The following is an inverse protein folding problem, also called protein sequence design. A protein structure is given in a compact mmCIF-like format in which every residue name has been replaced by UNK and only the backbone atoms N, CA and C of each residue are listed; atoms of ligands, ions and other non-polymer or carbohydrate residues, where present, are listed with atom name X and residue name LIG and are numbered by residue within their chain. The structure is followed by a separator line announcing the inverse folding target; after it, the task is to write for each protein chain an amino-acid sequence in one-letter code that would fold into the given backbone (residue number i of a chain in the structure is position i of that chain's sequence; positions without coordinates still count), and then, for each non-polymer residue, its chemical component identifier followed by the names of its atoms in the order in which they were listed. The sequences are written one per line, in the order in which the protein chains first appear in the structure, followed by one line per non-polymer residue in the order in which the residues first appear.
data_IF_240179739450
#
_entry.id   IF_240179739450
#
_cell.length_a   1.000
_cell.length_b   1.000
_cell.length_c   1.000
_cell.angle_alpha   90.00
_cell.angle_beta   90.00
_cell.angle_gamma   90.00
#
_symmetry.space_group_name_H-M   'P 1'
#
loop_
_entity.id
_entity.type
_entity.pdbx_description
1 polymer ?
#
# COMPACT_ATOMS: atom_id res chain seq x y z
N UNK A 1 82.86 34.01 -19.93
CA UNK A 1 81.98 34.52 -18.99
C UNK A 1 80.56 34.14 -19.25
N UNK A 2 80.47 33.25 -20.34
CA UNK A 2 78.90 33.45 -20.83
C UNK A 2 78.70 31.66 -20.29
N UNK A 3 79.40 30.81 -19.63
CA UNK A 3 78.97 29.40 -19.05
C UNK A 3 78.48 29.53 -18.23
N UNK A 4 78.69 30.21 -16.84
CA UNK A 4 77.80 30.09 -16.28
C UNK A 4 76.33 30.28 -16.08
N UNK A 5 76.06 31.39 -17.03
CA UNK A 5 74.12 31.59 -17.23
C UNK A 5 73.78 30.05 -17.67
N UNK A 6 74.11 30.06 -18.86
CA UNK A 6 73.91 28.07 -19.10
C UNK A 6 73.54 27.18 -18.19
N UNK A 7 74.52 27.15 -17.40
CA UNK A 7 74.29 26.22 -15.97
C UNK A 7 73.84 26.28 -14.97
N UNK A 8 73.26 27.69 -14.59
CA UNK A 8 72.38 28.05 -13.62
C UNK A 8 70.88 27.95 -14.39
N UNK A 9 70.82 27.82 -15.40
CA UNK A 9 69.26 27.62 -16.37
C UNK A 9 69.14 26.34 -16.53
N UNK A 10 70.11 25.33 -16.68
CA UNK A 10 69.78 24.41 -16.74
C UNK A 10 69.53 23.67 -15.28
N UNK A 11 70.36 24.34 -14.03
CA UNK A 11 70.04 23.67 -13.18
C UNK A 11 68.52 24.28 -12.79
N UNK A 12 68.31 24.52 -13.02
CA UNK A 12 66.90 26.04 -13.11
C UNK A 12 65.52 25.20 -13.93
N UNK A 13 65.91 24.47 -14.36
CA UNK A 13 64.89 23.62 -15.36
C UNK A 13 65.04 22.58 -14.49
N UNK A 14 65.85 21.98 -14.47
CA UNK A 14 65.91 20.86 -14.01
C UNK A 14 65.43 20.62 -12.44
N UNK A 15 65.32 21.66 -11.51
CA UNK A 15 64.59 21.57 -10.73
C UNK A 15 63.37 21.85 -10.77
N UNK A 16 63.07 22.40 -11.73
CA UNK A 16 61.51 22.69 -12.08
C UNK A 16 60.58 21.39 -12.96
N UNK A 17 61.77 20.72 -13.39
CA UNK A 17 61.05 19.23 -13.85
C UNK A 17 61.18 18.44 -12.72
N UNK A 18 62.18 18.24 -11.69
CA UNK A 18 61.79 17.48 -10.27
C UNK A 18 60.87 17.77 -9.77
N UNK A 19 59.81 19.06 -9.38
CA UNK A 19 59.02 19.78 -8.82
C UNK A 19 57.82 19.28 -9.44
N UNK A 20 57.58 19.04 -10.66
CA UNK A 20 56.54 18.99 -11.49
C UNK A 20 56.48 17.65 -11.54
N UNK A 21 57.63 16.85 -11.43
CA UNK A 21 57.49 14.81 -11.23
C UNK A 21 57.08 15.00 -9.93
N UNK A 22 57.73 15.47 -9.31
CA UNK A 22 56.84 15.34 -7.27
C UNK A 22 55.53 15.54 -7.63
N UNK A 23 55.12 16.56 -8.11
CA UNK A 23 53.36 17.08 -7.98
C UNK A 23 52.84 16.13 -8.93
N UNK A 24 53.15 15.35 -9.99
CA UNK A 24 52.60 14.40 -10.78
C UNK A 24 52.20 13.10 -9.91
N UNK A 25 53.39 13.23 -9.33
CA UNK A 25 53.91 11.82 -8.52
C UNK A 25 52.76 11.32 -7.21
N UNK A 26 52.63 12.75 -6.50
CA UNK A 26 51.51 13.09 -5.33
C UNK A 26 50.06 12.89 -6.15
N UNK A 27 49.67 13.35 -7.34
CA UNK A 27 48.20 13.68 -7.61
C UNK A 27 47.75 11.91 -8.32
N UNK A 28 49.24 11.05 -9.24
CA UNK A 28 49.10 9.39 -9.14
C UNK A 28 48.48 9.07 -7.54
N UNK A 29 49.44 9.44 -6.51
CA UNK A 29 49.19 8.41 -5.08
C UNK A 29 47.61 9.24 -4.75
N UNK A 30 47.32 10.74 -4.62
CA UNK A 30 45.97 11.07 -4.22
C UNK A 30 45.01 10.21 -5.05
N UNK A 31 45.04 9.52 -6.50
CA UNK A 31 44.11 9.36 -7.07
C UNK A 31 43.99 7.86 -6.53
N UNK A 32 45.47 7.31 -6.91
CA UNK A 32 45.44 5.51 -6.50
C UNK A 32 44.39 5.44 -4.59
N UNK A 33 44.61 6.60 -3.85
CA UNK A 33 43.80 6.50 -2.19
C UNK A 33 42.57 6.61 -2.52
N UNK A 34 42.33 7.46 -3.59
CA UNK A 34 40.74 7.49 -3.51
C UNK A 34 39.67 6.70 -4.16
N UNK A 35 40.52 5.81 -5.55
CA UNK A 35 40.16 4.54 -5.85
C UNK A 35 40.18 3.24 -4.86
N UNK A 36 41.20 3.12 -4.49
CA UNK A 36 41.45 2.29 -3.06
C UNK A 36 40.05 2.69 -1.75
N UNK A 37 40.08 3.65 -1.40
CA UNK A 37 39.02 3.95 -0.92
C UNK A 37 37.11 3.97 -1.40
N UNK A 38 37.08 3.64 -2.66
CA UNK A 38 35.90 3.66 -3.27
C UNK A 38 36.06 2.16 -2.57
N UNK A 39 36.82 1.25 -3.39
CA UNK A 39 36.62 0.07 -3.56
C UNK A 39 36.62 -1.27 -2.09
N UNK A 40 37.49 -0.55 -1.46
CA UNK A 40 36.91 -0.98 0.27
C UNK A 40 35.80 -0.49 0.94
N UNK A 41 35.27 0.60 0.24
CA UNK A 41 33.97 0.72 1.09
C UNK A 41 32.89 0.58 -0.05
N UNK A 42 33.11 -0.24 -1.47
CA UNK A 42 32.15 -1.28 -1.96
C UNK A 42 32.30 -2.38 -1.87
N UNK A 43 33.33 -3.04 -1.11
CA UNK A 43 33.28 -4.32 -0.83
C UNK A 43 33.39 -4.07 0.66
N UNK A 44 33.00 -3.61 1.55
CA UNK A 44 32.65 -3.35 2.64
C UNK A 44 31.29 -3.75 3.14
N UNK A 45 30.31 -2.72 1.98
CA UNK A 45 28.77 -2.55 1.89
C UNK A 45 28.59 -3.83 0.99
N UNK A 46 29.20 -4.72 0.28
CA UNK A 46 28.89 -5.66 -0.37
C UNK A 46 28.89 -7.04 1.07
N UNK A 47 29.85 -6.87 1.56
CA UNK A 47 30.44 -8.14 2.91
C UNK A 47 29.15 -7.84 3.82
N UNK A 48 28.64 -6.63 4.46
CA UNK A 48 27.85 -6.25 5.10
C UNK A 48 25.86 -6.60 4.96
N UNK A 49 26.05 -6.12 3.22
CA UNK A 49 25.12 -6.53 2.74
C UNK A 49 24.61 -8.10 2.64
N UNK A 50 25.58 -9.05 2.25
CA UNK A 50 25.81 -10.85 2.34
C UNK A 50 25.33 -10.85 3.84
N UNK A 51 26.06 -10.64 4.83
CA UNK A 51 25.33 -10.79 6.09
C UNK A 51 24.43 -10.93 6.81
N UNK A 52 24.18 -10.03 6.43
CA UNK A 52 22.26 -9.49 6.68
C UNK A 52 21.18 -9.71 6.13
N UNK A 53 22.15 -10.37 4.89
CA UNK A 53 20.89 -11.39 4.30
C UNK A 53 21.10 -12.56 4.27
N UNK A 54 22.23 -13.29 4.83
CA UNK A 54 22.32 -14.84 5.48
C UNK A 54 22.10 -14.57 6.80
N UNK A 55 22.07 -13.44 7.78
CA UNK A 55 21.30 -13.92 9.07
C UNK A 55 19.79 -14.18 8.84
N UNK A 56 19.11 -13.15 7.75
CA UNK A 56 17.77 -13.09 7.49
C UNK A 56 17.47 -14.34 6.92
N UNK A 57 17.91 -14.84 6.17
CA UNK A 57 17.65 -16.61 5.79
C UNK A 57 17.30 -17.31 6.38
N UNK A 58 18.36 -17.48 7.31
CA UNK A 58 18.20 -18.49 8.23
C UNK A 58 17.46 -18.29 9.49
N UNK A 59 17.17 -16.28 9.24
CA UNK A 59 15.64 -16.23 10.63
C UNK A 59 14.29 -16.23 10.46
N UNK A 60 14.23 -16.43 8.55
CA UNK A 60 12.98 -16.04 8.17
C UNK A 60 12.84 -17.04 6.71
N UNK A 61 11.72 -18.36 7.44
CA UNK A 61 11.66 -19.29 6.05
C UNK A 61 10.21 -19.13 6.33
N UNK A 62 10.13 -19.77 4.83
CA UNK A 62 8.14 -20.81 5.38
C UNK A 62 8.33 -21.36 6.33
N UNK A 63 7.73 -21.49 7.27
CA UNK A 63 6.72 -22.55 8.26
C UNK A 63 7.82 -22.14 9.51
N UNK A 64 8.43 -20.90 9.43
CA UNK A 64 9.37 -20.67 10.71
C UNK A 64 8.56 -20.47 11.99
N UNK A 65 8.73 -20.74 12.91
CA UNK A 65 7.91 -20.90 14.70
C UNK A 65 8.13 -19.49 14.72
N UNK A 66 6.96 -18.80 15.44
CA UNK A 66 6.84 -17.33 15.75
C UNK A 66 8.46 -17.56 16.94
N UNK A 67 9.03 -16.37 16.51
CA UNK A 67 10.20 -16.01 17.70
C UNK A 67 9.46 -14.57 18.36
N UNK A 68 10.49 -13.85 19.32
CA UNK A 68 10.57 -12.99 19.87
C UNK A 68 10.48 -11.76 18.71
N UNK A 69 9.68 -11.15 19.25
CA UNK A 69 8.98 -9.75 17.92
C UNK A 69 9.47 -8.84 17.81
N UNK A 70 10.64 -8.63 19.43
CA UNK A 70 12.02 -7.72 19.32
C UNK A 70 13.02 -8.20 18.33
N UNK A 71 13.40 -9.22 18.70
CA UNK A 71 14.39 -9.96 17.31
C UNK A 71 14.38 -9.86 16.31
N UNK A 72 12.97 -10.32 15.29
CA UNK A 72 12.28 -10.33 14.01
C UNK A 72 12.26 -8.64 14.00
N UNK A 73 12.11 -8.11 14.91
CA UNK A 73 12.04 -6.21 14.04
C UNK A 73 13.49 -6.01 13.84
N UNK A 74 14.30 -6.14 15.13
CA UNK A 74 16.03 -5.49 14.62
C UNK A 74 16.08 -5.99 13.19
N UNK A 75 15.78 -7.59 12.84
CA UNK A 75 16.51 -8.18 12.03
C UNK A 75 15.86 -8.11 10.60
N UNK A 76 14.29 -7.29 10.63
CA UNK A 76 13.19 -6.61 9.41
C UNK A 76 13.83 -5.24 9.17
N UNK A 77 13.98 -4.06 10.16
CA UNK A 77 14.68 -3.24 9.99
C UNK A 77 16.37 -3.51 9.27
N UNK A 78 17.28 -4.17 9.59
CA UNK A 78 18.22 -4.39 9.08
C UNK A 78 18.32 -4.67 7.93
N UNK A 79 17.23 -5.78 7.23
CA UNK A 79 17.08 -5.98 6.05
C UNK A 79 16.76 -4.65 5.16
N UNK A 80 15.07 -4.00 5.63
CA UNK A 80 15.00 -3.04 5.11
C UNK A 80 15.79 -1.96 4.54
N UNK A 81 16.82 -1.77 5.22
CA UNK A 81 17.87 -0.85 5.42
C UNK A 81 18.91 -0.94 4.12
N UNK A 82 19.36 -2.40 3.57
CA UNK A 82 19.84 -2.62 2.67
C UNK A 82 19.21 -3.35 1.85
N UNK A 83 17.93 -2.90 1.67
CA UNK A 83 16.75 -3.75 0.54
C UNK A 83 17.09 -2.81 -0.68
N UNK A 84 16.82 -4.27 -1.60
CA UNK A 84 16.79 -3.50 -3.44
C UNK A 84 15.60 -4.80 -4.02
N UNK A 85 14.89 -3.43 -4.08
CA UNK A 85 12.99 -3.72 -5.01
C UNK A 85 13.89 -5.03 -6.28
N UNK A 86 14.34 -4.99 -6.95
CA UNK A 86 14.30 -6.00 -7.92
C UNK A 86 15.33 -7.61 -7.48
N UNK A 87 15.98 -7.33 -6.31
CA UNK A 87 16.72 -8.49 -6.42
C UNK A 87 16.12 -9.42 -4.65
N UNK A 88 15.59 -8.82 -4.14
CA UNK A 88 14.32 -8.70 -2.28
C UNK A 88 13.51 -9.26 -2.64
N UNK A 89 12.80 -9.40 -3.66
CA UNK A 89 10.75 -9.50 -3.82
C UNK A 89 10.60 -10.31 -3.37
N UNK A 90 11.19 -11.68 -3.17
CA UNK A 90 11.04 -13.31 -2.63
C UNK A 90 11.40 -12.70 -1.19
N UNK A 91 12.34 -12.51 -0.46
CA UNK A 91 12.44 -12.24 0.94
C UNK A 91 11.56 -11.38 1.54
N UNK A 92 11.46 -10.25 0.88
CA UNK A 92 10.41 -9.29 1.17
C UNK A 92 8.62 -10.13 1.75
N UNK A 93 8.15 -10.58 0.46
CA UNK A 93 6.86 -11.70 0.83
C UNK A 93 6.97 -12.31 1.89
N UNK A 94 8.35 -13.26 2.05
CA UNK A 94 8.57 -13.84 3.49
C UNK A 94 8.29 -13.16 4.70
N UNK A 95 9.02 -12.18 4.59
CA UNK A 95 8.82 -11.12 5.62
C UNK A 95 7.39 -10.42 5.74
N UNK A 96 6.87 -10.19 4.74
CA UNK A 96 5.15 -9.93 4.98
C UNK A 96 4.35 -11.02 5.57
N UNK A 97 5.10 -12.16 5.23
CA UNK A 97 4.15 -13.30 5.63
C UNK A 97 3.95 -13.88 6.78
N UNK A 98 5.39 -13.86 7.51
CA UNK A 98 5.95 -13.82 8.82
C UNK A 98 5.09 -12.76 10.02
N UNK A 99 5.24 -11.39 9.09
CA UNK A 99 4.56 -10.62 9.84
C UNK A 99 3.44 -10.69 10.36
N UNK A 100 2.49 -10.77 8.94
CA UNK A 100 0.93 -11.33 8.98
C UNK A 100 0.81 -12.48 10.21
N UNK A 101 0.91 -13.49 10.27
CA UNK A 101 0.88 -14.41 11.06
C UNK A 101 1.44 -14.34 12.30
N UNK A 102 2.11 -13.68 12.60
CA UNK A 102 2.57 -13.21 13.93
C UNK A 102 1.71 -12.15 14.73
N UNK A 103 0.62 -11.48 13.88
CA UNK A 103 -0.26 -10.71 14.52
C UNK A 103 -1.31 -11.75 14.87
N UNK A 104 -1.33 -12.55 14.50
CA UNK A 104 -2.81 -13.99 14.87
C UNK A 104 -2.35 -14.55 16.23
N UNK A 105 -1.15 -13.81 16.84
CA UNK A 105 -0.59 -14.35 18.12
C UNK A 105 -1.37 -13.33 19.45
N UNK A 106 -1.58 -14.12 20.42
CA UNK A 106 -1.86 -13.51 21.14
C UNK A 106 -1.39 -12.88 22.37
N UNK A 107 0.19 -13.62 22.01
CA UNK A 107 0.95 -13.03 23.35
C UNK A 107 2.28 -12.02 22.59
N UNK A 108 2.46 -10.97 23.80
CA UNK A 108 3.07 -9.45 23.46
C UNK A 108 4.13 -9.77 23.12
N UNK A 109 5.00 -10.92 23.25
CA UNK A 109 6.15 -11.35 22.88
C UNK A 109 6.45 -11.67 21.57
N UNK A 110 5.76 -12.14 21.07
CA UNK A 110 5.51 -13.08 19.53
C UNK A 110 4.65 -12.21 18.74
N UNK A 111 3.83 -11.51 18.77
CA UNK A 111 2.90 -10.62 18.15
C UNK A 111 4.10 -9.69 17.43
N UNK A 112 3.86 -8.80 16.62
CA UNK A 112 4.51 -8.02 16.11
C UNK A 112 4.54 -6.21 16.49
N UNK A 113 3.13 -6.54 16.43
CA UNK A 113 2.77 -5.27 17.40
C UNK A 113 2.73 -5.19 18.95
N UNK A 114 3.61 -6.66 19.88
CA UNK A 114 3.84 -6.50 20.83
C UNK A 114 5.63 -5.28 20.70
N UNK A 115 6.15 -5.04 20.09
CA UNK A 115 7.62 -3.91 19.64
C UNK A 115 6.87 -2.78 20.35
N UNK A 116 5.88 -2.41 19.34
CA UNK A 116 5.10 -0.88 19.94
C UNK A 116 5.23 -0.25 21.52
N UNK A 117 4.71 -1.90 22.10
CA UNK A 117 4.56 -1.55 23.71
C UNK A 117 5.53 -1.38 23.96
N UNK A 118 6.90 -1.98 24.06
CA UNK A 118 8.52 -1.22 24.25
C UNK A 118 8.80 -0.19 24.32
N UNK A 119 8.89 1.11 25.27
CA UNK A 119 9.03 2.36 25.21
C UNK A 119 10.27 2.91 24.18
N UNK A 120 11.03 1.94 24.16
CA UNK A 120 12.73 2.15 23.50
C UNK A 120 12.70 1.94 22.69
N UNK A 121 11.69 1.47 21.46
CA UNK A 121 11.08 1.23 20.09
C UNK A 121 10.08 1.50 19.67
N UNK A 122 9.45 2.41 20.27
CA UNK A 122 7.90 2.80 19.62
C UNK A 122 7.86 3.76 18.82
N UNK A 123 8.78 4.65 18.46
CA UNK A 123 8.95 5.58 17.74
C UNK A 123 9.93 5.02 16.77
N UNK A 124 10.66 4.25 16.50
CA UNK A 124 11.85 3.81 15.55
C UNK A 124 10.63 2.23 14.92
N UNK A 125 9.61 2.13 15.37
CA UNK A 125 8.89 0.85 14.80
C UNK A 125 7.78 1.70 14.31
N UNK A 126 7.22 2.54 14.77
CA UNK A 126 6.36 3.54 13.88
C UNK A 126 6.85 4.08 12.36
N UNK A 127 8.22 4.62 12.33
CA UNK A 127 8.62 5.23 11.14
C UNK A 127 8.91 3.35 10.62
N UNK A 128 9.31 2.47 11.08
CA UNK A 128 9.73 1.20 9.99
C UNK A 128 8.52 0.71 9.44
N UNK A 129 7.25 0.28 10.35
CA UNK A 129 5.78 0.22 9.47
C UNK A 129 5.26 1.05 8.22
N UNK A 130 5.74 2.19 8.45
CA UNK A 130 5.85 3.08 7.28
C UNK A 130 6.28 2.90 6.17
N UNK A 131 7.79 2.41 6.47
CA UNK A 131 8.58 2.27 5.16
C UNK A 131 8.40 0.51 4.81
N UNK A 132 7.88 -0.23 5.77
CA UNK A 132 7.27 -2.06 4.82
C UNK A 132 6.40 -1.40 4.12
N UNK A 133 4.96 -0.63 4.59
CA UNK A 133 4.01 -0.36 4.02
C UNK A 133 4.08 0.10 2.72
N UNK A 134 4.73 1.29 2.88
CA UNK A 134 5.35 2.32 1.36
C UNK A 134 5.91 1.05 0.50
N UNK A 135 6.75 0.31 0.83
CA UNK A 135 7.52 -1.04 0.13
C UNK A 135 6.50 -1.81 -0.01
N UNK A 136 5.39 -2.23 0.19
CA UNK A 136 4.14 -3.00 -0.01
C UNK A 136 3.65 -2.40 -1.24
N UNK A 137 3.61 -0.92 -1.40
CA UNK A 137 2.89 0.11 -2.42
C UNK A 137 3.33 -0.13 -3.52
N UNK A 138 4.81 0.05 -3.37
CA UNK A 138 6.21 0.06 -4.19
C UNK A 138 6.36 -1.28 -5.47
N UNK A 139 5.63 -2.34 -4.97
CA UNK A 139 5.59 -3.80 -4.99
C UNK A 139 4.38 -3.79 -5.56
N UNK A 140 3.29 -3.67 -5.27
CA UNK A 140 2.26 -3.71 -5.94
C UNK A 140 2.09 -2.51 -7.11
N UNK A 141 2.63 -1.52 -7.28
CA UNK A 141 2.61 -0.15 -8.19
C UNK A 141 3.01 -1.32 -9.66
N UNK A 142 4.05 -2.29 -9.09
CA UNK A 142 5.49 -2.92 -10.40
C UNK A 142 4.35 -3.88 -10.91
N UNK A 143 3.48 -4.65 -10.01
CA UNK A 143 3.33 -6.25 -10.65
C UNK A 143 2.09 -6.46 -11.52
N UNK A 144 2.45 -6.88 -12.54
CA UNK A 144 1.93 -7.30 -13.54
C UNK A 144 0.80 -8.28 -13.33
N UNK A 145 -0.51 -8.14 -12.98
CA UNK A 145 -1.60 -8.85 -12.40
C UNK A 145 -1.94 -10.04 -13.16
N UNK A 146 -0.68 -10.91 -12.92
CA UNK A 146 -0.79 -12.08 -13.63
C UNK A 146 -1.34 -13.45 -12.92
N UNK A 147 -1.80 -14.64 -13.25
CA UNK A 147 -2.07 -15.70 -12.28
C UNK A 147 -1.15 -15.81 -11.16
N UNK A 148 0.01 -16.05 -11.55
CA UNK A 148 1.41 -16.41 -10.72
C UNK A 148 2.09 -15.83 -9.54
N UNK A 149 1.70 -14.13 -9.77
CA UNK A 149 1.67 -12.73 -9.47
C UNK A 149 0.61 -12.80 -8.10
N UNK A 150 -0.69 -13.50 -8.36
CA UNK A 150 -1.50 -12.97 -7.26
C UNK A 150 -1.08 -13.30 -5.50
N UNK A 151 -0.79 -14.68 -5.50
CA UNK A 151 -0.21 -14.64 -4.25
C UNK A 151 0.41 -13.95 -3.58
N UNK A 152 1.63 -12.90 -4.25
CA UNK A 152 2.73 -12.09 -3.74
C UNK A 152 1.15 -10.98 -3.46
N UNK A 153 0.59 -10.40 -4.42
CA UNK A 153 -0.14 -9.16 -4.48
C UNK A 153 -1.35 -9.60 -3.22
N UNK A 154 -2.05 -10.93 -3.24
CA UNK A 154 -2.71 -11.19 -1.57
C UNK A 154 -1.37 -11.01 -0.45
N UNK A 155 -0.63 -11.35 -0.52
CA UNK A 155 0.21 -10.96 0.59
C UNK A 155 0.50 -9.41 1.37
N UNK A 156 0.98 -9.18 0.15
CA UNK A 156 1.11 -7.05 0.02
C UNK A 156 -0.49 -6.89 0.39
N UNK A 157 -1.49 -6.77 0.17
CA UNK A 157 -2.66 -6.05 0.04
C UNK A 157 -3.03 -6.48 1.72
N UNK A 158 -3.14 -7.78 2.61
CA UNK A 158 -3.35 -8.60 3.30
C UNK A 158 -2.20 -7.64 4.56
N UNK A 159 -0.93 -7.36 4.51
CA UNK A 159 -0.38 -6.55 5.31
C UNK A 159 -0.39 -5.35 5.45
N UNK A 160 -1.09 -4.73 4.22
CA UNK A 160 -1.65 -3.58 4.07
C UNK A 160 -2.87 -3.32 4.90
N UNK A 161 -4.03 -3.94 4.82
CA UNK A 161 -4.85 -4.15 5.68
C UNK A 161 -4.95 -4.41 7.05
N UNK A 162 -3.83 -5.20 7.54
CA UNK A 162 -3.63 -5.41 8.73
C UNK A 162 -2.47 -5.02 9.43
N UNK A 163 -2.39 -3.67 9.25
CA UNK A 163 -1.41 -2.53 9.69
C UNK A 163 -2.40 -1.46 9.61
N UNK A 164 -3.42 -1.06 8.98
CA UNK A 164 -4.59 -0.12 8.59
C UNK A 164 -5.83 -0.31 9.62
N UNK A 165 -6.27 -1.69 10.41
CA UNK A 165 -7.04 -1.93 11.30
C UNK A 165 -6.45 -2.63 12.72
N UNK A 166 -7.34 -1.87 13.26
CA UNK A 166 -6.75 -2.66 14.96
C UNK A 166 -7.78 -4.53 14.93
N UNK A 167 -8.42 -4.88 13.76
CA UNK A 167 -9.55 -5.66 14.21
C UNK A 167 -8.77 -7.07 13.73
N UNK A 168 -7.61 -6.83 12.91
CA UNK A 168 -6.55 -7.68 12.67
C UNK A 168 -5.92 -8.51 13.60
N UNK A 169 -5.78 -7.63 14.67
CA UNK A 169 -4.53 -7.89 15.64
C UNK A 169 -5.68 -8.77 16.77
N UNK A 170 -5.14 -10.01 16.76
CA UNK A 170 -5.45 -11.03 18.08
C UNK A 170 -4.92 -10.32 19.27
N UNK A 171 -4.10 -10.01 19.40
CA UNK A 171 -3.57 -9.55 20.33
C UNK A 171 -4.44 -8.42 21.20
N UNK A 172 -5.37 -7.53 20.40
CA UNK A 172 -5.93 -6.50 20.74
C UNK A 172 -7.39 -6.84 21.62
N UNK A 173 -7.64 -8.15 21.22
CA UNK A 173 -9.43 -8.68 20.83
C UNK A 173 -9.74 -8.33 22.69
N UNK A 174 -8.40 -8.88 23.48
CA UNK A 174 -8.58 -9.15 24.89
C UNK A 174 -8.36 -8.09 25.73
N UNK A 175 -8.38 -6.33 25.13
CA UNK A 175 -8.05 -5.28 25.83
C UNK A 175 -8.53 -3.63 25.09
N UNK A 176 -9.66 -3.87 26.03
CA UNK A 176 -10.56 -2.52 24.74
C UNK A 176 -9.51 -1.10 25.38
N UNK A 177 -9.12 -0.74 26.26
CA UNK A 177 -8.44 0.65 26.72
C UNK A 177 -7.65 0.94 25.75
N UNK A 178 -7.07 0.45 25.22
CA UNK A 178 -6.15 0.83 23.99
C UNK A 178 -6.29 0.83 22.55
N UNK A 179 -7.75 0.54 22.49
CA UNK A 179 -7.90 0.57 21.51
C UNK A 179 -7.96 1.80 20.28
N UNK A 180 -8.83 2.98 21.25
CA UNK A 180 -8.69 4.44 20.36
C UNK A 180 -7.49 4.62 20.42
N UNK A 181 -6.23 4.59 21.16
CA UNK A 181 -5.71 5.13 20.94
C UNK A 181 -4.15 4.34 19.61
N UNK A 182 -4.65 3.12 19.07
CA UNK A 182 -4.11 2.56 18.72
C UNK A 182 -4.83 2.31 16.75
N UNK A 183 -6.11 2.69 17.10
CA UNK A 183 -6.78 3.25 15.57
C UNK A 183 -6.57 4.50 15.25
N UNK A 184 -5.95 5.69 16.14
CA UNK A 184 -5.37 7.03 15.47
C UNK A 184 -3.49 6.41 15.02
N UNK A 185 -3.35 5.32 15.58
CA UNK A 185 -2.01 4.77 15.08
C UNK A 185 -2.47 4.48 13.66
N UNK A 186 -3.36 3.27 13.12
CA UNK A 186 -4.15 2.93 11.99
C UNK A 186 -4.23 3.99 11.14
N UNK A 187 -5.09 5.40 11.83
CA UNK A 187 -5.40 6.17 10.73
C UNK A 187 -3.50 7.02 10.89
N UNK A 188 -2.60 7.49 11.25
CA UNK A 188 -1.58 7.56 11.27
C UNK A 188 -0.59 6.76 9.91
N UNK A 189 -0.68 5.56 10.03
CA UNK A 189 -0.20 4.95 8.86
C UNK A 189 -0.81 5.00 7.68
N UNK A 190 -2.26 5.24 7.57
CA UNK A 190 -3.02 5.41 6.12
C UNK A 190 -2.67 6.83 5.84
N UNK A 191 -2.57 7.61 6.81
CA UNK A 191 -2.13 9.23 6.13
C UNK A 191 -1.13 9.52 5.56
N UNK A 192 0.17 8.34 6.40
CA UNK A 192 1.55 8.86 5.32
C UNK A 192 1.27 7.52 3.96
N UNK A 193 0.43 6.88 4.19
CA UNK A 193 0.36 5.93 2.66
C UNK A 193 0.04 7.19 1.53
N UNK A 194 -1.32 7.67 2.41
CA UNK A 194 -1.98 8.58 1.23
C UNK A 194 -1.00 9.96 0.98
N UNK A 195 -0.33 10.54 1.92
CA UNK A 195 0.38 11.48 1.33
C UNK A 195 1.80 11.06 0.41
N UNK A 196 1.89 9.89 0.62
CA UNK A 196 2.97 9.28 -0.49
C UNK A 196 1.90 8.76 -2.29
N UNK A 197 1.04 9.06 -2.25
CA UNK A 197 0.23 8.75 -3.62
C UNK A 197 -0.59 7.36 -3.48
N UNK A 198 -1.20 6.58 -2.51
CA UNK A 198 -1.79 5.61 -2.37
C UNK A 198 -2.46 5.29 -2.90
N UNK A 199 -3.57 6.45 -3.12
CA UNK A 199 -4.77 5.73 -4.20
C UNK A 199 -4.64 6.04 -5.73
N UNK A 200 -3.16 6.26 -6.19
CA UNK A 200 -2.43 6.13 -7.46
C UNK A 200 -2.00 4.45 -7.33
N UNK A 201 -1.81 4.26 -6.52
CA UNK A 201 -1.11 3.06 -6.43
C UNK A 201 -2.58 1.93 -6.59
N UNK A 202 -3.26 2.27 -5.59
CA UNK A 202 -4.66 1.47 -5.55
C UNK A 202 -5.49 1.39 -7.35
N UNK A 203 -5.65 2.81 -8.14
CA UNK A 203 -5.85 3.16 -9.36
C UNK A 203 -4.97 2.07 -10.06
N UNK A 204 -3.77 1.81 -10.12
CA UNK A 204 -3.22 0.91 -10.80
C UNK A 204 -3.17 -0.50 -11.08
N UNK A 205 -3.90 -1.01 -9.94
CA UNK A 205 -3.94 -2.10 -9.48
C UNK A 205 -5.20 -2.65 -10.04
N UNK A 206 -6.10 -1.88 -9.67
CA UNK A 206 -7.87 -1.82 -9.99
C UNK A 206 -7.43 -2.32 -12.17
N UNK A 207 -7.02 -1.12 -12.35
CA UNK A 207 -6.91 -1.11 -13.99
C UNK A 207 -6.30 -2.15 -14.39
N UNK A 208 -4.78 -2.69 -14.13
CA UNK A 208 -4.40 -3.78 -14.63
C UNK A 208 -4.97 -5.03 -14.01
N UNK A 209 -5.80 -5.12 -13.05
CA UNK A 209 -6.78 -6.66 -12.85
C UNK A 209 -8.11 -6.71 -13.23
N UNK A 210 -8.60 -5.48 -13.55
CA UNK A 210 -10.11 -5.61 -13.87
C UNK A 210 -10.08 -5.47 -15.32
N UNK A 211 -9.08 -4.60 -16.11
CA UNK A 211 -9.11 -4.29 -17.42
C UNK A 211 -8.95 -5.22 -18.26
N UNK A 212 -8.71 -6.76 -18.07
CA UNK A 212 -8.35 -7.56 -19.07
C UNK A 212 -9.11 -8.78 -19.29
N UNK A 213 -8.71 -9.21 -21.07
CA UNK A 213 -9.47 -10.06 -21.03
C UNK A 213 -10.12 -11.54 -19.86
N UNK A 214 -9.75 -11.40 -19.41
CA UNK A 214 -9.69 -12.15 -18.06
C UNK A 214 -9.53 -11.77 -16.84
N UNK A 215 -10.50 -11.51 -16.30
CA UNK A 215 -10.15 -10.95 -14.88
C UNK A 215 -8.96 -11.42 -13.40
N UNK A 216 -8.27 -10.91 -13.22
CA UNK A 216 -7.21 -11.75 -12.33
C UNK A 216 -7.53 -10.75 -10.92
N UNK A 217 -8.09 -9.96 -10.67
CA UNK A 217 -8.46 -9.84 -8.90
C UNK A 217 -9.55 -10.47 -8.73
N UNK A 218 -9.64 -11.54 -7.99
CA UNK A 218 -11.18 -12.17 -7.38
C UNK A 218 -11.10 -11.33 -6.62
N UNK A 219 -12.75 -12.11 -5.78
CA UNK A 219 -13.30 -11.58 -4.59
C UNK A 219 -12.81 -10.79 -3.53
N UNK A 220 -11.16 -12.14 -3.11
CA UNK A 220 -10.45 -11.33 -1.85
C UNK A 220 -9.62 -10.41 -2.22
N UNK A 221 -8.82 -10.20 -3.72
CA UNK A 221 -7.74 -9.17 -3.59
C UNK A 221 -8.79 -7.94 -4.14
N UNK A 222 -9.82 -7.81 -4.40
CA UNK A 222 -11.09 -6.46 -4.94
C UNK A 222 -11.63 -6.05 -3.54
N UNK A 223 -11.83 -6.81 -3.01
CA UNK A 223 -12.28 -6.32 -0.99
C UNK A 223 -11.37 -5.86 -0.59
N UNK A 224 -9.20 -6.21 -0.53
CA UNK A 224 -8.76 -5.81 0.20
C UNK A 224 -8.37 -4.28 -0.60
N UNK A 225 -8.47 -3.96 -1.77
CA UNK A 225 -8.23 -2.68 -2.80
C UNK A 225 -9.65 -1.74 -2.32
N UNK A 226 -10.60 -2.32 -2.38
CA UNK A 226 -11.86 -1.24 -2.00
C UNK A 226 -11.80 -1.26 -0.56
N UNK A 227 -11.54 -1.91 0.18
CA UNK A 227 -11.27 -1.87 1.58
C UNK A 227 -10.31 -0.39 2.26
N UNK A 228 -8.92 -0.36 1.29
CA UNK A 228 -7.79 0.00 1.76
C UNK A 228 -8.40 1.43 1.28
N UNK A 229 -8.94 1.41 -0.29
CA UNK A 229 -9.77 2.89 -0.80
C UNK A 229 -10.93 3.29 0.54
N UNK A 230 -11.70 2.94 1.05
CA UNK A 230 -12.61 3.23 1.77
C UNK A 230 -12.71 4.01 2.81
N UNK A 231 -11.59 3.14 4.00
CA UNK A 231 -11.46 3.47 4.78
C UNK A 231 -10.92 4.69 5.19
N UNK A 232 -9.69 5.01 4.67
CA UNK A 232 -9.57 6.61 4.53
C UNK A 232 -10.31 7.78 4.46
N UNK A 233 -11.52 7.73 3.96
CA UNK A 233 -12.77 8.29 3.29
C UNK A 233 -13.66 8.39 5.00
N UNK A 234 -14.05 7.22 5.34
CA UNK A 234 -14.75 6.92 6.61
C UNK A 234 -14.22 7.70 7.64
N UNK A 235 -12.55 7.42 8.21
CA UNK A 235 -11.89 7.80 8.94
C UNK A 235 -11.52 8.91 9.01
N UNK A 236 -12.06 9.88 8.22
CA UNK A 236 -11.49 11.45 7.83
C UNK A 236 -13.24 12.14 8.27
N UNK A 237 -13.91 11.29 8.39
CA UNK A 237 -15.36 12.28 7.86
C UNK A 237 -15.21 12.75 6.52
N UNK A 238 -14.95 12.09 5.99
CA UNK A 238 -15.28 12.31 4.27
C UNK A 238 -14.83 13.36 3.96
N UNK A 239 -13.75 14.02 4.35
CA UNK A 239 -12.93 15.54 3.26
C UNK A 239 -13.12 15.77 2.39
N UNK A 240 -12.84 16.85 1.63
CA UNK A 240 -13.43 16.77 0.43
C UNK A 240 -11.75 16.74 -0.39
N UNK A 241 -10.87 16.80 -0.03
CA UNK A 241 -9.59 16.71 -0.58
C UNK A 241 -9.55 15.07 -0.75
N UNK A 242 -9.69 14.66 0.20
CA UNK A 242 -10.26 12.46 0.21
C UNK A 242 -11.20 12.03 -1.00
N UNK A 243 -12.18 12.91 -1.09
CA UNK A 243 -13.00 12.64 -1.94
C UNK A 243 -12.81 12.80 -3.45
N UNK A 244 -12.35 13.77 -3.56
CA UNK A 244 -11.48 14.64 -4.66
C UNK A 244 -10.62 13.17 -5.18
N UNK A 245 -10.22 12.83 -4.51
CA UNK A 245 -9.11 12.34 -4.78
C UNK A 245 -9.56 10.74 -5.42
N UNK A 246 -10.72 9.90 -4.21
CA UNK A 246 -11.56 9.03 -5.04
C UNK A 246 -11.86 9.13 -6.07
N UNK A 247 -12.55 10.22 -6.40
CA UNK A 247 -13.05 10.70 -7.41
C UNK A 247 -12.41 10.05 -9.09
N UNK A 248 -10.95 11.05 -8.39
CA UNK A 248 -10.01 11.19 -9.76
C UNK A 248 -9.35 9.60 -10.14
N UNK A 249 -9.38 8.49 -9.26
CA UNK A 249 -8.22 7.49 -9.11
C UNK A 249 -9.31 6.27 -8.96
N UNK A 250 -10.61 6.61 -8.21
CA UNK A 250 -10.94 4.78 -7.89
C UNK A 250 -11.91 4.84 -8.60
N UNK A 251 -13.28 6.16 -8.50
CA UNK A 251 -14.37 5.89 -9.30
C UNK A 251 -14.31 6.06 -10.98
N UNK A 252 -12.95 6.46 -11.44
CA UNK A 252 -12.57 6.87 -12.49
C UNK A 252 -12.39 5.13 -13.15
N UNK A 253 -12.55 4.27 -12.41
CA UNK A 253 -12.17 2.76 -12.81
C UNK A 253 -12.71 2.02 -13.68
N UNK A 254 -13.02 2.02 -14.94
CA UNK A 254 -14.16 1.26 -16.04
C UNK A 254 -14.73 0.01 -15.06
N UNK A 255 -16.27 0.58 -15.19
CA UNK A 255 -17.15 -0.46 -15.01
C UNK A 255 -16.72 -1.36 -13.43
N UNK A 256 -16.41 -0.87 -12.07
CA UNK A 256 -15.42 -0.75 -11.61
C UNK A 256 -17.21 -1.25 -10.23
N UNK A 257 -18.12 -0.87 -10.49
CA UNK A 257 -19.19 -0.80 -9.58
C UNK A 257 -19.79 -2.43 -10.43
N UNK A 258 -20.09 -2.55 -11.64
CA UNK A 258 -20.19 -3.97 -11.65
C UNK A 258 -19.20 -5.51 -11.79
N UNK A 259 -18.10 -4.83 -11.70
CA UNK A 259 -16.91 -5.60 -11.07
C UNK A 259 -17.18 -6.16 -9.67
N UNK A 260 -17.24 -5.26 -8.71
CA UNK A 260 -17.80 -5.73 -7.47
C UNK A 260 -18.73 -5.72 -7.19
N UNK A 261 -20.06 -6.08 -7.78
CA UNK A 261 -21.02 -6.93 -7.88
C UNK A 261 -21.56 -8.00 -8.36
N UNK A 262 -20.42 -8.32 -8.90
CA UNK A 262 -20.53 -9.57 -9.93
C UNK A 262 -19.24 -10.74 -8.90
N UNK A 263 -17.54 -9.98 -8.53
CA UNK A 263 -17.18 -10.43 -8.49
C UNK A 263 -16.73 -10.05 -7.05
N UNK A 264 -17.60 -9.28 -6.26
CA UNK A 264 -17.21 -9.04 -4.45
C UNK A 264 -18.38 -8.80 -4.10
N UNK A 265 -19.63 -9.26 -3.93
CA UNK A 265 -20.99 -8.62 -3.69
C UNK A 265 -20.68 -8.25 -2.45
N UNK A 266 -19.77 -8.81 -1.65
CA UNK A 266 -19.77 -8.67 0.00
C UNK A 266 -19.44 -6.52 0.23
N UNK A 267 -18.60 -6.17 -0.76
CA UNK A 267 -17.97 -4.72 -0.88
C UNK A 267 -19.35 -4.06 -1.12
N UNK A 268 -20.13 -3.99 -1.53
CA UNK A 268 -21.65 -3.60 -1.55
C UNK A 268 -21.83 -3.00 -0.68
N UNK A 269 -21.59 -3.90 0.49
CA UNK A 269 -22.47 -3.80 2.12
C UNK A 269 -21.47 -2.31 1.97
N UNK A 270 -20.23 -2.21 2.21
CA UNK A 270 -20.06 -1.14 2.29
C UNK A 270 -19.90 0.30 1.86
N UNK A 271 -20.93 0.21 0.76
CA UNK A 271 -21.49 1.05 0.24
C UNK A 271 -23.14 1.37 0.40
N UNK A 272 -23.66 0.64 1.35
CA UNK A 272 -25.09 0.55 2.11
C UNK A 272 -25.09 1.65 2.40
N UNK A 273 -24.03 2.45 3.14
CA UNK A 273 -24.05 3.47 3.66
C UNK A 273 -24.23 4.51 2.69
N UNK A 274 -25.58 5.56 2.47
CA UNK A 274 -25.40 6.45 1.51
C UNK A 274 -24.52 7.55 1.67
N UNK A 275 -23.62 7.71 2.51
CA UNK A 275 -22.60 8.89 2.76
C UNK A 275 -21.76 9.16 2.19
N UNK A 276 -21.31 7.90 1.34
CA UNK A 276 -19.87 8.27 0.28
C UNK A 276 -20.47 8.91 -1.34
N UNK A 277 -21.80 8.42 -1.37
CA UNK A 277 -22.49 9.06 -3.03
C UNK A 277 -22.85 10.19 -2.53
N UNK A 278 -23.48 10.66 -1.39
CA UNK A 278 -23.98 11.41 -1.05
C UNK A 278 -22.90 12.79 -0.92
N UNK A 279 -21.84 12.59 -0.59
CA UNK A 279 -20.73 13.73 -0.71
C UNK A 279 -19.81 13.60 -1.59
N UNK A 280 -19.74 12.25 -2.71
CA UNK A 280 -19.24 12.38 -4.20
C UNK A 280 -20.30 13.48 -4.99
N UNK A 281 -21.66 12.88 -4.52
CA UNK A 281 -22.56 13.84 -5.27
C UNK A 281 -23.10 15.05 -5.13
N UNK A 282 -22.88 16.06 -3.84
CA UNK A 282 -22.68 17.17 -3.48
C UNK A 282 -21.45 18.00 -3.57
N UNK A 283 -19.99 17.13 -3.40
CA UNK A 283 -18.74 17.65 -4.96
C UNK A 283 -18.69 17.90 -5.87
N UNK A 284 -19.55 17.14 -6.75
CA UNK A 284 -19.97 17.11 -7.81
C UNK A 284 -20.89 18.31 -8.40
N UNK A 285 -21.90 18.32 -7.45
CA UNK A 285 -23.32 19.39 -7.98
C UNK A 285 -22.61 20.86 -7.59
N UNK A 286 -21.13 21.28 -7.11
CA UNK A 286 -20.28 22.59 -6.85
C UNK A 286 -19.82 22.19 -8.62
N UNK A 287 -20.00 23.48 -8.80
CA UNK A 287 -19.68 23.93 -10.75
C UNK A 287 -17.89 24.43 -10.59
N UNK A 288 -17.16 24.84 -9.85
CA UNK A 288 -16.05 24.64 -9.36
C UNK A 288 -15.29 23.11 -8.85
N UNK A 289 -15.74 22.53 -8.52
CA UNK A 289 -15.14 21.63 -7.86
C UNK A 289 -15.25 20.25 -9.20
N UNK A 290 -16.47 20.29 -9.47
CA UNK A 290 -16.41 19.91 -10.82
C UNK A 290 -15.83 20.04 -11.73
N UNK A 291 -15.61 21.17 -12.15
CA UNK A 291 -14.68 21.20 -13.43
C UNK A 291 -13.04 21.30 -12.78
N UNK A 292 -12.40 21.25 -11.63
CA UNK A 292 -11.39 20.83 -11.06
C UNK A 292 -11.04 19.18 -11.86
N UNK A 293 -12.14 18.38 -11.14
CA UNK A 293 -12.31 17.00 -11.11
C UNK A 293 -11.80 16.43 -12.82
N UNK A 294 -13.10 17.62 -13.47
CA UNK A 294 -13.02 17.34 -15.09
C UNK A 294 -11.73 17.61 -15.79
N UNK A 295 -10.90 19.11 -14.94
CA UNK A 295 -9.85 19.13 -15.75
C UNK A 295 -8.49 18.25 -15.43
N UNK A 296 -8.88 17.35 -14.71
CA UNK A 296 -7.72 16.19 -13.84
C UNK A 296 -7.83 15.12 -14.40
N UNK A 297 -9.32 14.65 -15.60
CA UNK A 297 -9.60 13.27 -16.32
C UNK A 297 -9.54 13.97 -17.36
N UNK A 298 -8.97 12.61 -18.37
CA UNK A 298 -9.32 12.40 -19.68
C UNK A 298 -10.71 12.33 -19.93
N UNK A 299 -11.50 12.09 -21.12
CA UNK A 299 -13.13 12.32 -21.18
C UNK A 299 -13.40 10.80 -20.80
N UNK A 300 -12.63 10.08 -20.84
CA UNK A 300 -12.63 8.30 -21.08
C UNK A 300 -12.77 8.40 -19.84
N UNK A 301 -12.16 8.38 -18.81
CA UNK A 301 -11.67 7.96 -17.93
C UNK A 301 -13.45 8.98 -16.52
N UNK A 302 -13.98 10.07 -17.21
CA UNK A 302 -14.88 11.08 -16.53
C UNK A 302 -16.08 10.04 -17.42
N UNK A 303 -16.67 9.87 -18.44
CA UNK A 303 -17.42 8.50 -18.67
C UNK A 303 -17.46 7.18 -17.42
N UNK A 304 -16.14 6.89 -17.14
CA UNK A 304 -16.43 5.73 -16.47
C UNK A 304 -16.73 6.14 -14.69
N UNK A 305 -16.26 7.26 -14.54
CA UNK A 305 -16.28 7.99 -13.11
C UNK A 305 -18.61 8.26 -13.14
N UNK A 306 -18.86 8.27 -14.24
CA UNK A 306 -20.15 8.48 -14.36
C UNK A 306 -21.12 7.47 -14.52
N UNK A 307 -20.61 6.34 -14.73
CA UNK A 307 -21.18 5.22 -15.24
C UNK A 307 -21.08 4.78 -13.63
N UNK A 308 -20.40 4.61 -12.89
CA UNK A 308 -20.06 4.16 -11.70
C UNK A 308 -21.16 4.96 -10.94
N UNK A 309 -20.93 6.30 -10.66
CA UNK A 309 -21.87 6.67 -9.79
C UNK A 309 -23.09 6.20 -10.46
N UNK A 310 -23.77 6.37 -11.35
CA UNK A 310 -25.22 5.94 -11.77
C UNK A 310 -25.50 4.81 -11.40
N UNK A 311 -24.64 3.56 -11.55
CA UNK A 311 -24.84 2.22 -11.11
C UNK A 311 -25.01 2.12 -9.53
N UNK A 312 -23.95 2.83 -8.64
CA UNK A 312 -23.79 2.65 -7.21
C UNK A 312 -25.21 3.12 -6.49
N UNK A 313 -25.64 4.27 -7.55
CA UNK A 313 -27.47 5.23 -6.98
C UNK A 313 -28.33 4.06 -7.47
N UNK A 314 -28.35 3.58 -8.46
CA UNK A 314 -29.30 2.32 -8.46
C UNK A 314 -28.96 1.40 -7.74
N UNK A 315 -27.86 0.60 -6.75
CA UNK A 315 -27.57 -0.05 -5.88
C UNK A 315 -28.35 0.66 -4.93
N UNK A 316 -28.12 1.28 -4.52
CA UNK A 316 -28.86 2.39 -3.24
C UNK A 316 -29.99 2.44 -3.32
N UNK A 317 -30.86 2.73 -4.42
CA UNK A 317 -32.35 2.77 -4.54
C UNK A 317 -32.90 1.34 -4.38
N UNK A 318 -32.16 0.29 -4.84
CA UNK A 318 -32.74 -1.00 -5.29
C UNK A 318 -32.51 -1.72 -3.17
N UNK A 319 -31.90 -1.19 -2.55
CA UNK A 319 -31.46 -1.72 -1.33
C UNK A 319 -32.41 -0.74 -0.47
N UNK A 320 -32.69 0.35 -0.41
CA UNK A 320 -33.55 1.22 -0.17
C UNK A 320 -35.06 0.77 -0.37
N UNK A 321 -35.37 0.46 -0.99
CA UNK A 321 -36.68 -0.31 -1.80
C UNK A 321 -37.00 -1.58 -0.85
N UNK A 322 -35.96 -2.28 -0.65
CA UNK A 322 -35.88 -3.66 -0.05
C UNK A 322 -36.46 -3.35 1.58
N UNK A 323 -35.95 -2.03 2.34
CA UNK A 323 -36.04 -1.88 3.88
C UNK A 323 -38.24 -1.04 3.69
N UNK A 324 -38.10 -0.95 2.55
CA UNK A 324 -39.91 -0.35 2.61
C UNK A 324 -40.58 -1.44 1.71
N UNK A 325 -40.62 -2.56 2.53
CA UNK A 325 -41.71 -3.68 2.87
C UNK A 325 -42.99 -3.03 3.00
N UNK A 326 -44.05 -2.12 2.03
CA UNK A 326 -45.13 -2.20 2.11
C UNK A 326 -45.80 -2.89 3.24
N UNK A 327 -46.03 -1.94 4.70
CA UNK A 327 -47.46 -2.24 4.73
C UNK A 327 -48.56 -1.09 4.57
N UNK A 328 -50.06 -1.82 3.70
CA UNK A 328 -50.40 -0.78 3.53
C UNK A 328 -50.24 -0.95 1.84
N UNK A 329 -50.65 -1.34 1.50
CA UNK A 329 -52.62 -1.85 1.01
C UNK A 329 -52.89 -3.21 0.43
N UNK A 330 -53.43 -3.46 1.62
CA UNK A 330 -54.66 -4.72 1.26
C UNK A 330 -55.44 -4.51 2.08
N UNK A 331 -56.27 -3.02 1.96
CA UNK A 331 -57.65 -3.05 2.36
C UNK A 331 -58.29 -3.38 1.56
N UNK A 332 -58.56 -4.27 0.89
CA UNK A 332 -60.06 -4.85 -0.18
C UNK A 332 -61.47 -5.61 0.54
N UNK A 333 -62.31 -4.15 0.98
CA UNK A 333 -63.43 -4.77 1.24
C UNK A 333 -64.12 -5.51 0.24
N UNK A 334 -63.92 -7.06 0.94
CA UNK A 334 -64.58 -7.94 0.11
C UNK A 334 -65.48 -8.46 1.19
N UNK A 335 -66.33 -8.02 1.06
CA UNK A 335 -67.50 -8.55 1.70
C UNK A 335 -67.99 -10.06 1.37
N UNK A 336 -68.08 -10.96 2.17
CA UNK A 336 -68.93 -11.95 2.17
C UNK A 336 -69.34 -12.49 0.85
N UNK A 337 -68.65 -14.39 0.45
CA UNK A 337 -69.29 -14.81 -0.37
C UNK A 337 -68.46 -16.18 -0.78
N UNK A 338 -69.51 -17.79 -0.35
CA UNK A 338 -68.29 -18.94 0.19
C UNK A 338 -67.25 -19.34 -0.97
N UNK A 339 -66.92 -19.86 -0.13
CA UNK A 339 -65.83 -21.13 -0.99
C UNK A 339 -66.47 -22.04 -1.70
N UNK A 340 -65.76 -22.24 -2.91
CA UNK A 340 -65.75 -23.03 -3.89
C UNK A 340 -64.57 -23.89 -4.20
N UNK A 341 -63.94 -25.12 -3.88
CA UNK A 341 -62.97 -26.23 -4.21
C UNK A 341 -63.09 -26.28 -5.73
N UNK A 342 -62.54 -26.20 -6.77
CA UNK A 342 -61.95 -27.31 -7.64
C UNK A 342 -60.53 -27.25 -8.01
N UNK A 343 -60.82 -28.93 -7.87
CA UNK A 343 -59.42 -29.83 -7.97
C UNK A 343 -59.47 -30.10 -9.35
N UNK A 344 -58.34 -30.12 -10.13
CA UNK A 344 -58.13 -30.73 -10.91
C UNK A 344 -56.68 -30.75 -11.55
N UNK A 345 -55.92 -31.87 -10.87
CA UNK A 345 -55.19 -32.98 -12.14
C UNK A 345 -54.89 -32.54 -13.36
N UNK A 346 -53.44 -31.77 -13.78
CA UNK A 346 -53.16 -32.56 -14.72
C UNK A 346 -51.35 -32.95 -14.49
#
# INVERSE_FOLDING_TARGET
MYDTENDRTSFLEKTKAARLEREQAKKKEDSVIVIQSHARKWLAKRKIRQQILAEFDQQIQENTELKCCKQVYLLAKKFLWIWKKDEDKTRFEHLCRYINSSLDSKSSSHSYIGVFFVKEYTQSWIGHIKTLLWTCCLYLSDIKVDYSDMKQVLVLLHTLVSFTSTNTWALLKTNNTMLISLDQLCNNFMGHLYSKGFYSVLKDILMKGLLRSKISLKAVSLSGVITLSTRPLVSSGLSDKLIHNYITHILCVPALMYHMEHTAPLCLKQFENEEVLKRCLEVLSNQEEAQYIFNKLEGSYVLCMIGNLIHLSHLQLNSSMKEVKFPLYTVSNRKSGPFVSFTTQF
#
